data_IF_088156995585
#
_entry.id   IF_088156995585
#
_cell.length_a   1.000
_cell.length_b   1.000
_cell.length_c   1.000
_cell.angle_alpha   90.00
_cell.angle_beta   90.00
_cell.angle_gamma   90.00
#
_symmetry.space_group_name_H-M   'P 1'
#
loop_
_entity.id
_entity.type
_entity.pdbx_description
1 polymer ?
#
# COMPACT_ATOMS: atom_id res chain seq x y z
N UNK A 1 -11.07 3.18 27.73
CA UNK A 1 -10.11 3.48 27.12
C UNK A 1 -9.19 2.59 26.40
N UNK A 2 -9.07 2.46 25.18
CA UNK A 2 -8.43 2.00 25.10
C UNK A 2 -6.71 1.58 25.06
N UNK A 3 -6.27 1.95 25.99
CA UNK A 3 -4.56 1.73 26.77
C UNK A 3 -4.24 0.84 26.85
N UNK A 4 -3.06 0.00 25.93
CA UNK A 4 -2.80 -1.20 26.10
C UNK A 4 -3.42 -1.91 25.14
N UNK A 5 -4.40 -1.70 24.02
CA UNK A 5 -5.25 -1.95 23.11
C UNK A 5 -4.06 -3.00 22.43
N UNK A 6 -3.45 -1.82 21.67
CA UNK A 6 -3.17 -1.50 20.12
C UNK A 6 -1.42 -2.29 20.76
N UNK A 7 -1.00 -2.06 21.56
CA UNK A 7 0.02 -3.02 22.10
C UNK A 7 0.10 -4.45 22.36
N UNK A 8 -0.89 -4.82 22.85
CA UNK A 8 -0.93 -6.40 23.23
C UNK A 8 -1.72 -6.85 21.98
N UNK A 9 -2.16 -6.38 20.64
CA UNK A 9 -2.69 -6.93 19.81
C UNK A 9 -1.15 -7.14 19.41
N UNK A 10 -0.51 -6.17 18.65
CA UNK A 10 0.67 -5.56 18.39
C UNK A 10 1.95 -7.21 18.85
N UNK A 11 1.79 -7.14 20.37
CA UNK A 11 2.38 -8.19 20.67
C UNK A 11 2.03 -9.58 21.10
N UNK A 12 1.15 -9.84 20.15
CA UNK A 12 0.19 -11.04 20.39
C UNK A 12 0.93 -11.40 18.24
N UNK A 13 0.79 -10.34 17.53
CA UNK A 13 1.15 -10.23 16.46
C UNK A 13 2.46 -11.29 16.08
N UNK A 14 3.57 -10.13 16.91
CA UNK A 14 4.74 -10.56 17.28
C UNK A 14 5.49 -12.01 17.46
N UNK A 15 4.20 -12.37 18.92
CA UNK A 15 4.58 -14.01 19.27
C UNK A 15 4.07 -15.32 18.80
N UNK A 16 3.02 -14.76 17.67
CA UNK A 16 2.60 -15.99 16.89
C UNK A 16 2.95 -15.04 14.99
N UNK A 17 3.67 -15.29 14.81
CA UNK A 17 3.84 -14.89 14.03
C UNK A 17 3.22 -15.63 12.44
N UNK A 18 3.29 -17.08 12.71
CA UNK A 18 2.68 -17.93 11.83
C UNK A 18 1.20 -18.57 12.09
N UNK A 19 0.80 -17.88 13.00
CA UNK A 19 -0.93 -17.87 12.80
C UNK A 19 -1.72 -17.13 12.13
N UNK A 20 -2.45 -17.64 10.95
CA UNK A 20 -2.28 -17.00 9.72
C UNK A 20 -4.03 -16.00 9.89
N UNK A 21 -4.39 -17.08 10.86
CA UNK A 21 -6.19 -16.16 11.66
C UNK A 21 -5.38 -15.27 12.39
N UNK A 22 -4.97 -15.44 13.27
CA UNK A 22 -4.61 -14.28 14.38
C UNK A 22 -4.52 -13.07 14.01
N UNK A 23 -2.89 -12.79 12.47
CA UNK A 23 -2.52 -12.34 11.94
C UNK A 23 -3.58 -11.34 10.85
N UNK A 24 -4.36 -11.83 10.31
CA UNK A 24 -5.79 -11.11 9.74
C UNK A 24 -6.39 -10.57 10.28
N UNK A 25 -7.01 -11.51 12.04
CA UNK A 25 -8.26 -10.98 12.94
C UNK A 25 -7.52 -9.47 13.48
N UNK A 26 -5.83 -9.87 14.02
CA UNK A 26 -5.18 -8.98 14.75
C UNK A 26 -5.07 -7.17 13.49
N UNK A 27 -4.99 -7.49 12.15
CA UNK A 27 -5.37 -6.22 11.49
C UNK A 27 -6.58 -5.71 11.00
N UNK A 28 -7.46 -6.68 11.18
CA UNK A 28 -8.98 -5.98 11.15
C UNK A 28 -9.10 -5.26 12.37
N UNK A 29 -8.25 -5.32 13.64
CA UNK A 29 -8.60 -5.11 15.06
C UNK A 29 -8.03 -3.27 14.89
N UNK A 30 -6.66 -3.89 14.23
CA UNK A 30 -6.05 -2.37 14.42
C UNK A 30 -6.55 -1.88 13.72
N UNK A 31 -7.07 -1.90 12.41
CA UNK A 31 -7.43 -1.03 11.84
C UNK A 31 -8.88 -0.03 11.92
N UNK A 32 -9.38 -1.01 12.85
CA UNK A 32 -10.62 -0.55 13.56
C UNK A 32 -9.91 0.64 14.48
N UNK A 33 -9.62 -0.03 15.13
CA UNK A 33 -9.11 1.25 16.48
C UNK A 33 -8.14 2.35 15.91
N UNK A 34 -7.21 2.58 14.67
CA UNK A 34 -6.90 3.36 14.61
C UNK A 34 -7.50 4.48 13.62
N UNK A 35 -8.50 3.75 12.73
CA UNK A 35 -9.27 4.60 11.69
C UNK A 35 -10.32 5.95 12.81
N UNK A 36 -10.36 6.85 12.17
CA UNK A 36 -10.62 8.11 12.87
C UNK A 36 -10.41 8.44 14.13
N UNK A 37 -8.83 7.92 14.21
CA UNK A 37 -9.29 8.00 15.74
C UNK A 37 -7.41 8.49 15.60
N UNK A 38 -6.70 9.51 15.92
CA UNK A 38 -5.75 10.14 16.18
C UNK A 38 -4.54 9.94 17.09
N UNK A 39 -5.48 9.88 18.47
CA UNK A 39 -4.77 8.92 19.56
C UNK A 39 -4.52 7.62 19.36
N UNK A 40 -5.27 6.99 18.98
CA UNK A 40 -4.95 5.51 18.73
C UNK A 40 -3.98 5.35 17.37
N UNK A 41 -3.81 6.17 16.36
CA UNK A 41 -2.74 6.06 15.38
C UNK A 41 -1.21 6.78 16.30
N UNK A 42 -1.56 7.35 17.04
CA UNK A 42 -0.09 7.63 17.73
C UNK A 42 0.53 6.96 18.86
N UNK A 43 -0.74 6.15 19.38
CA UNK A 43 -0.32 4.65 20.31
C UNK A 43 0.42 3.41 19.56
N UNK A 44 -0.50 3.56 18.19
CA UNK A 44 0.05 2.29 17.42
C UNK A 44 1.81 2.87 16.79
N UNK A 45 1.98 4.22 16.63
CA UNK A 45 3.54 4.59 16.53
C UNK A 45 4.21 4.71 17.34
N UNK A 46 4.21 4.67 18.92
CA UNK A 46 4.96 4.48 19.63
C UNK A 46 5.33 3.01 19.70
N UNK A 47 4.35 2.26 19.78
CA UNK A 47 4.35 0.82 19.39
C UNK A 47 5.20 0.10 18.09
N UNK A 48 5.76 0.83 17.26
CA UNK A 48 5.96 0.40 16.46
C UNK A 48 5.43 -0.21 15.10
N UNK A 49 3.88 -0.09 14.99
CA UNK A 49 3.61 -0.69 14.28
C UNK A 49 3.65 -1.23 12.82
N UNK A 50 4.59 0.10 12.17
CA UNK A 50 5.11 0.38 10.56
C UNK A 50 6.07 -1.18 10.66
N UNK A 51 6.69 -1.55 11.54
CA UNK A 51 7.71 -2.59 11.44
C UNK A 51 7.12 -3.57 11.26
N UNK A 52 6.17 -3.78 12.22
CA UNK A 52 5.38 -5.08 12.34
C UNK A 52 4.36 -5.21 11.33
N UNK A 53 3.96 -4.51 10.55
CA UNK A 53 2.88 -4.68 9.09
C UNK A 53 3.93 -5.05 8.13
N UNK A 54 4.75 -4.56 8.39
CA UNK A 54 5.91 -4.40 7.06
C UNK A 54 6.83 -6.20 7.41
N UNK A 55 7.44 -6.46 8.34
CA UNK A 55 7.58 -8.11 8.78
C UNK A 55 6.31 -8.89 8.26
N UNK A 56 5.07 -8.97 8.64
CA UNK A 56 4.06 -9.59 8.94
C UNK A 56 3.83 -9.94 7.01
N UNK A 57 4.08 -8.17 6.60
CA UNK A 57 3.23 -8.57 4.75
C UNK A 57 4.53 -9.54 3.89
N UNK A 58 5.89 -9.27 4.90
CA UNK A 58 6.67 -10.67 3.85
C UNK A 58 6.61 -12.04 4.50
N UNK A 59 6.02 -12.12 5.85
CA UNK A 59 6.35 -13.84 6.42
C UNK A 59 4.55 -14.25 5.39
N UNK A 60 3.51 -13.47 5.17
CA UNK A 60 2.26 -13.79 4.50
C UNK A 60 2.40 -13.36 2.99
N UNK A 61 3.24 -13.02 2.09
CA UNK A 61 2.79 -12.87 1.30
C UNK A 61 1.49 -13.87 -0.05
N UNK A 62 1.41 -14.29 0.14
CA UNK A 62 0.25 -15.54 -0.08
C UNK A 62 -1.44 -15.31 0.37
N UNK A 63 -1.51 -14.43 1.46
CA UNK A 63 -2.75 -14.60 2.10
C UNK A 63 -2.62 -12.71 1.57
N UNK A 64 -4.01 -13.36 0.81
CA UNK A 64 -4.64 -11.42 -0.17
C UNK A 64 -5.55 -10.89 1.67
N UNK A 65 -6.53 -11.61 1.81
CA UNK A 65 -6.99 -10.64 2.92
C UNK A 65 -6.06 -9.88 4.32
N UNK A 66 -4.74 -10.47 4.20
CA UNK A 66 -3.26 -10.11 5.17
C UNK A 66 -3.13 -8.71 4.33
N UNK A 67 -2.53 -9.69 3.49
CA UNK A 67 -1.97 -8.31 2.26
C UNK A 67 -3.12 -6.99 2.18
N UNK A 68 -4.59 -6.90 2.20
CA UNK A 68 -5.45 -6.04 1.82
C UNK A 68 -5.39 -5.23 3.48
N UNK A 69 -5.67 -5.58 4.14
CA UNK A 69 -5.41 -5.30 5.75
C UNK A 69 -3.85 -4.14 6.26
N UNK A 70 -2.98 -5.52 5.91
CA UNK A 70 -1.55 -4.06 6.08
C UNK A 70 -1.54 -3.11 4.81
N UNK A 71 -1.93 -3.36 3.82
CA UNK A 71 -1.76 -1.95 3.15
C UNK A 71 -2.67 -1.12 3.03
N UNK A 72 -3.89 -1.16 4.00
CA UNK A 72 -5.01 -0.29 4.55
C UNK A 72 -3.95 0.50 5.95
N UNK A 73 -3.83 -0.22 6.40
CA UNK A 73 -3.24 0.21 7.85
C UNK A 73 -2.02 1.18 7.27
N UNK A 74 -1.29 0.66 6.14
CA UNK A 74 -0.01 1.43 6.32
C UNK A 74 -0.29 3.06 5.51
N UNK A 75 -1.48 3.09 4.74
CA UNK A 75 -2.48 3.81 4.40
C UNK A 75 -2.58 5.07 5.17
N UNK A 76 -3.41 4.64 6.07
CA UNK A 76 -3.98 5.11 7.41
C UNK A 76 -3.11 5.89 8.42
N UNK A 77 -1.73 5.44 8.57
CA UNK A 77 -0.75 5.50 9.13
C UNK A 77 0.00 7.03 8.55
N UNK A 78 0.12 6.25 7.42
CA UNK A 78 1.17 7.75 6.14
C UNK A 78 0.19 8.66 5.72
N UNK A 79 -1.44 8.86 5.97
CA UNK A 79 -2.37 9.78 5.82
C UNK A 79 -1.53 10.84 6.92
N UNK A 80 -1.56 12.49 6.27
CA UNK A 80 -1.34 13.66 6.79
C UNK A 80 0.27 13.24 7.78
N UNK A 81 0.51 12.47 7.76
CA UNK A 81 1.87 12.01 8.21
C UNK A 81 3.35 11.72 8.13
N UNK A 82 3.83 13.00 7.86
CA UNK A 82 5.36 13.40 7.28
C UNK A 82 6.03 12.20 7.89
N UNK A 83 6.20 12.24 9.15
CA UNK A 83 7.19 11.59 10.17
C UNK A 83 6.61 9.79 9.81
N UNK A 84 5.79 9.06 9.62
CA UNK A 84 5.44 8.53 9.44
C UNK A 84 5.57 7.68 7.72
N UNK A 85 5.20 8.48 6.44
CA UNK A 85 5.89 8.28 5.65
C UNK A 85 7.45 8.07 5.35
N UNK A 86 7.99 8.94 6.28
CA UNK A 86 9.51 8.55 6.45
C UNK A 86 10.06 7.18 6.73
N UNK A 87 9.68 6.89 8.19
CA UNK A 87 9.28 5.67 9.13
C UNK A 87 8.83 4.31 7.78
N UNK A 88 7.65 4.42 7.00
CA UNK A 88 7.41 3.79 6.28
C UNK A 88 8.25 3.34 4.92
N UNK A 89 8.67 4.46 4.44
CA UNK A 89 10.15 4.28 3.53
C UNK A 89 11.02 3.59 4.34
N UNK A 90 11.22 3.50 5.31
CA UNK A 90 12.86 3.11 5.79
C UNK A 90 12.92 1.78 6.19
N UNK A 91 11.08 1.40 6.69
CA UNK A 91 10.89 -0.35 6.85
C UNK A 91 10.90 -0.86 5.47
N UNK A 92 11.06 -0.03 4.69
CA UNK A 92 10.94 -1.09 3.47
C UNK A 92 9.03 -1.39 3.00
N UNK A 93 7.98 -0.54 3.46
CA UNK A 93 7.09 -0.62 3.22
C UNK A 93 6.21 -0.87 1.54
N UNK A 94 6.81 0.64 0.79
CA UNK A 94 6.88 0.46 -0.21
C UNK A 94 7.32 -0.63 -1.07
N UNK A 95 8.27 -1.27 -0.95
CA UNK A 95 8.90 -2.40 -1.57
C UNK A 95 7.38 -3.96 -0.89
N UNK A 96 7.42 -3.94 0.03
CA UNK A 96 6.21 -4.58 0.70
C UNK A 96 5.28 -4.66 -0.18
N UNK A 97 4.40 -3.35 -0.47
CA UNK A 97 3.16 -2.96 -0.94
C UNK A 97 3.25 -3.24 -2.02
N UNK A 98 4.80 -3.42 -3.06
CA UNK A 98 4.59 -3.37 -4.61
C UNK A 98 4.79 -5.07 -4.80
N UNK A 99 5.40 -5.84 -3.91
CA UNK A 99 5.27 -7.03 -3.86
C UNK A 99 4.20 -7.71 -3.85
N UNK A 100 3.01 -7.42 -2.90
CA UNK A 100 1.95 -7.73 -2.47
C UNK A 100 1.06 -6.98 -4.12
N UNK A 101 1.08 -6.32 -4.57
CA UNK A 101 0.48 -6.16 -5.69
C UNK A 101 0.60 -6.99 -7.07
N UNK A 102 2.16 -7.32 -6.46
CA UNK A 102 2.78 -8.64 -7.94
C UNK A 102 2.07 -10.18 -7.43
N UNK A 103 2.30 -10.19 -6.18
CA UNK A 103 1.61 -11.53 -5.99
C UNK A 103 0.10 -11.38 -5.83
N UNK A 104 -0.37 -10.84 -5.86
CA UNK A 104 -2.58 -10.85 -6.94
C UNK A 104 -2.38 -9.63 -7.34
N UNK A 105 -2.13 -10.35 -8.54
CA UNK A 105 -2.61 -9.27 -9.66
C UNK A 105 -3.98 -9.05 -10.01
N UNK A 106 -4.94 -10.16 -10.08
CA UNK A 106 -6.08 -10.29 -10.31
C UNK A 106 -6.99 -9.88 -8.92
N UNK A 107 -6.56 -9.44 -7.82
CA UNK A 107 -7.28 -9.27 -6.78
C UNK A 107 -7.37 -7.41 -6.75
N UNK A 108 -8.61 -6.90 -7.60
CA UNK A 108 -8.38 -6.03 -7.47
C UNK A 108 -8.48 -4.96 -6.37
N UNK A 109 -8.86 -5.25 -5.34
CA UNK A 109 -9.28 -4.67 -4.29
C UNK A 109 -7.79 -4.59 -3.49
N UNK A 110 -6.77 -5.36 -3.03
CA UNK A 110 -5.37 -5.73 -3.08
C UNK A 110 -5.08 -4.24 -4.08
N UNK A 111 -5.14 -3.96 -5.58
CA UNK A 111 -4.51 -3.59 -6.23
C UNK A 111 -4.97 -1.60 -5.83
N UNK A 112 -6.09 -1.69 -5.96
CA UNK A 112 -6.84 -0.33 -5.27
C UNK A 112 -6.22 0.17 -3.98
N UNK A 113 -6.26 -0.56 -2.88
CA UNK A 113 -5.79 0.02 -2.10
C UNK A 113 -4.13 -0.04 -1.56
N UNK A 114 -3.31 -1.03 -2.45
CA UNK A 114 -2.13 -0.67 -2.51
C UNK A 114 -1.91 1.04 -3.09
N UNK A 115 -2.39 1.05 -4.23
CA UNK A 115 -2.04 2.45 -4.99
C UNK A 115 -2.45 3.29 -4.00
N UNK A 116 -3.47 3.22 -3.35
CA UNK A 116 -3.66 4.42 -2.32
C UNK A 116 -2.54 4.08 -0.92
N UNK A 117 -2.00 3.02 -0.57
CA UNK A 117 -1.28 3.39 0.27
C UNK A 117 0.11 3.60 -0.27
N UNK A 118 0.35 3.85 -1.38
CA UNK A 118 1.54 4.18 -2.11
C UNK A 118 1.34 5.66 -2.46
N UNK A 119 0.58 6.35 -2.41
CA UNK A 119 0.18 7.55 -2.77
C UNK A 119 0.32 8.15 -1.58
N UNK A 120 0.03 7.49 -0.56
CA UNK A 120 -0.41 8.30 1.03
C UNK A 120 1.33 8.05 1.74
N UNK A 121 1.83 7.65 1.11
CA UNK A 121 3.51 7.43 1.50
C UNK A 121 4.35 7.91 0.68
N UNK A 122 3.85 8.18 -0.27
CA UNK A 122 4.76 9.63 -1.61
C UNK A 122 4.29 10.57 -1.42
N UNK A 123 3.27 11.42 -1.19
CA UNK A 123 2.77 12.45 -1.11
C UNK A 123 3.92 13.46 -0.57
N UNK A 124 4.57 13.96 -0.69
CA UNK A 124 5.66 15.27 0.11
C UNK A 124 6.66 14.88 0.51
N UNK A 125 7.06 13.66 -0.28
CA UNK A 125 8.30 12.48 0.07
C UNK A 125 9.04 12.31 -1.02
N UNK A 126 10.18 12.52 -1.60
CA UNK A 126 10.82 12.49 -3.11
C UNK A 126 11.27 11.35 -2.97
N UNK A 127 11.81 10.94 -1.50
CA UNK A 127 13.06 9.63 -1.45
C UNK A 127 11.97 7.92 -1.70
N UNK A 128 10.78 8.63 -1.02
CA UNK A 128 9.86 7.26 -1.29
C UNK A 128 9.04 7.69 -2.67
N UNK A 129 8.75 8.52 -3.20
CA UNK A 129 8.92 8.89 -4.67
C UNK A 129 9.82 7.52 -5.65
N UNK A 130 11.37 8.05 -4.81
CA UNK A 130 12.34 7.56 -5.64
C UNK A 130 12.47 5.82 -5.46
N UNK A 131 11.82 5.59 -4.38
CA UNK A 131 11.83 3.54 -3.69
C UNK A 131 10.95 3.69 -4.83
N UNK A 132 9.83 4.20 -5.06
CA UNK A 132 8.47 3.44 -5.89
C UNK A 132 8.93 3.59 -7.13
N UNK A 133 9.60 4.31 -8.01
CA UNK A 133 9.88 4.20 -8.87
C UNK A 133 10.91 3.87 -9.52
N UNK A 134 12.40 3.27 -8.52
CA UNK A 134 13.15 2.38 -8.68
C UNK A 134 12.76 1.26 -8.87
N UNK A 135 11.77 0.49 -8.03
CA UNK A 135 11.69 -0.87 -8.38
C UNK A 135 10.36 -0.86 -9.72
N UNK A 136 10.31 0.42 -10.46
CA UNK A 136 9.58 -0.03 -11.95
C UNK A 136 10.83 -0.24 -12.77
N UNK A 137 11.95 0.63 -12.26
CA UNK A 137 12.91 0.55 -13.14
C UNK A 137 13.79 -0.46 -13.06
N UNK A 138 13.98 -1.44 -11.94
CA UNK A 138 14.63 -2.43 -11.67
C UNK A 138 14.11 -3.69 -12.59
N UNK A 139 13.33 -4.03 -13.06
CA UNK A 139 12.31 -4.67 -13.43
C UNK A 139 12.20 -4.72 -15.49
N UNK A 140 12.41 -3.35 -16.01
CA UNK A 140 12.10 -2.98 -17.25
C UNK A 140 13.56 -4.20 -17.99
N UNK A 141 14.26 -4.14 -17.60
CA UNK A 141 15.35 -4.70 -17.79
C UNK A 141 15.18 -6.25 -18.30
N UNK A 142 13.61 -7.27 -17.44
CA UNK A 142 13.63 -8.07 -18.39
C UNK A 142 12.24 -8.18 -18.75
N UNK A 143 11.83 -8.06 -20.22
CA UNK A 143 11.08 -8.17 -21.07
C UNK A 143 10.62 -9.62 -21.86
N UNK A 144 10.11 -10.09 -20.88
CA UNK A 144 9.18 -11.51 -20.69
C UNK A 144 7.68 -10.99 -21.76
N UNK A 145 7.55 -11.59 -23.27
CA UNK A 145 6.18 -10.48 -23.66
C UNK A 145 5.34 -11.60 -22.91
N UNK A 146 4.01 -10.31 -22.37
CA UNK A 146 2.98 -10.85 -21.82
C UNK A 146 1.97 -10.09 -22.60
N UNK A 147 1.40 -10.99 -23.58
CA UNK A 147 0.37 -10.33 -24.62
C UNK A 147 -0.99 -10.50 -23.69
N UNK A 148 -1.44 -8.89 -23.81
CA UNK A 148 -2.71 -8.55 -24.04
C UNK A 148 -3.84 -8.98 -22.92
N UNK A 149 -4.15 -8.06 -21.98
CA UNK A 149 -5.36 -8.47 -21.15
C UNK A 149 -5.23 -7.07 -20.31
N UNK A 150 -6.54 -6.55 -19.46
CA UNK A 150 -6.26 -4.74 -19.82
C UNK A 150 -5.58 -4.55 -18.37
N UNK A 151 -4.60 -4.13 -18.04
CA UNK A 151 -4.24 -3.56 -17.07
C UNK A 151 -4.47 -1.65 -17.39
N UNK A 152 -4.87 -1.23 -16.36
CA UNK A 152 -4.99 0.07 -15.48
C UNK A 152 -3.28 0.06 -15.79
N UNK A 153 -2.50 1.07 -16.13
CA UNK A 153 -1.39 1.76 -16.12
C UNK A 153 -1.85 2.01 -14.92
N UNK A 154 -0.21 1.94 -13.79
CA UNK A 154 -0.05 2.41 -12.95
C UNK A 154 0.55 4.58 -12.98
N UNK A 155 0.52 4.66 -14.30
CA UNK A 155 0.99 5.94 -14.55
C UNK A 155 -0.48 6.67 -14.77
N UNK A 156 -2.02 6.61 -14.39
CA UNK A 156 -3.37 7.08 -14.12
C UNK A 156 -3.63 7.36 -13.15
N UNK A 157 -2.69 6.22 -11.42
CA UNK A 157 -3.40 7.08 -10.53
C UNK A 157 -2.34 7.80 -10.00
N UNK A 158 -1.32 7.96 -10.59
CA UNK A 158 -0.53 9.00 -10.25
C UNK A 158 -0.57 10.51 -10.65
N UNK A 159 -1.89 10.70 -11.42
CA UNK A 159 -1.99 11.48 -12.01
C UNK A 159 -3.30 12.25 -11.45
N UNK A 160 -3.40 12.43 -10.34
CA UNK A 160 -4.79 13.25 -9.50
C UNK A 160 -4.42 14.22 -8.07
N UNK A 161 -2.75 14.14 -8.38
CA UNK A 161 -2.48 14.90 -7.56
C UNK A 161 -0.88 15.96 -7.89
N UNK A 162 -1.43 17.25 -8.40
CA UNK A 162 -0.59 17.99 -9.00
C UNK A 162 0.85 18.41 -7.98
N UNK A 163 1.47 18.26 -9.04
CA UNK A 163 2.59 18.56 -9.36
C UNK A 163 3.49 18.33 -10.11
N UNK A 164 3.31 18.63 -11.61
CA UNK A 164 4.13 18.57 -12.70
C UNK A 164 4.32 19.75 -13.37
N UNK A 165 5.17 20.93 -12.69
CA UNK A 165 5.43 21.56 -13.69
C UNK A 165 6.50 21.11 -14.15
N UNK A 166 7.03 21.09 -15.32
CA UNK A 166 7.92 21.88 -16.19
C UNK A 166 9.08 20.61 -16.85
N UNK A 167 8.62 20.56 -18.29
CA UNK A 167 10.14 19.83 -18.66
C UNK A 167 9.84 18.32 -19.09
N UNK A 168 8.72 17.89 -19.89
CA UNK A 168 9.02 17.28 -21.37
C UNK A 168 7.47 17.15 -21.97
N UNK A 169 7.36 17.90 -22.57
CA UNK A 169 5.62 17.27 -23.25
C UNK A 169 5.95 16.12 -24.51
N UNK A 170 5.09 14.90 -23.99
CA UNK A 170 5.16 13.73 -24.58
C UNK A 170 3.99 13.27 -24.79
N UNK A 171 2.83 13.54 -25.25
CA UNK A 171 1.51 13.65 -25.80
C UNK A 171 1.09 11.99 -25.23
N UNK A 172 0.09 11.76 -24.26
CA UNK A 172 -0.78 10.79 -23.55
C UNK A 172 -2.09 10.89 -24.05
N UNK A 173 -2.70 10.86 -25.16
CA UNK A 173 -4.30 11.00 -25.23
C UNK A 173 -4.73 9.55 -24.54
N UNK A 174 -5.84 9.47 -23.85
CA UNK A 174 -6.96 8.91 -23.11
C UNK A 174 -7.99 9.47 -22.94
N UNK A 175 -8.62 10.11 -23.92
CA UNK A 175 -10.21 10.39 -23.45
C UNK A 175 -10.74 9.07 -23.88
N UNK A 176 -11.38 8.97 -22.50
CA UNK A 176 -12.39 7.81 -22.59
C UNK A 176 -13.48 7.70 -23.60
N UNK A 177 -13.34 6.70 -24.13
CA UNK A 177 -14.60 6.20 -25.17
C UNK A 177 -15.57 5.14 -24.59
N UNK A 178 -16.41 5.84 -23.63
CA UNK A 178 -17.48 4.92 -23.55
C UNK A 178 -18.14 4.18 -24.61
N UNK A 179 -17.48 3.01 -24.95
CA UNK A 179 -18.72 2.45 -26.02
C UNK A 179 -19.75 1.39 -25.00
N UNK A 180 -21.26 2.21 -24.97
CA UNK A 180 -22.48 1.26 -24.74
C UNK A 180 -22.75 0.03 -25.52
N UNK A 181 -22.61 -0.97 -25.03
CA UNK A 181 -22.50 -2.28 -25.40
C UNK A 181 -24.16 -2.71 -26.15
N UNK A 182 -24.16 -2.84 -27.33
CA UNK A 182 -25.37 -3.54 -27.95
C UNK A 182 -26.35 -4.28 -27.52
N UNK A 183 -27.74 -4.79 -27.15
CA UNK A 183 -28.02 -5.68 -26.59
C UNK A 183 -29.67 -5.31 -27.95
N UNK A 184 -29.49 -6.55 -28.46
CA UNK A 184 -30.54 -7.05 -29.60
C UNK A 184 -31.44 -6.18 -30.38
#
# INVERSE_FOLDING_TARGET
GNAGAIEAVLAAMCRHPENQVLQQDAFVAVQRMIAGNEENVMKAESAGVIGVVVATMRGHVQNAKLQEGACAVLSILSFENGRNRIKAGNAGAIEAVLAAMRGHPENLIIQQIACLSVQSMTTGNEENVMKAVGERRRHRGSTGVYRTGGRVPLSCALASGTVWTSATAGRCACQTRIRRGTYA
#
